data_IF_820654342435
#
_entry.id   IF_820654342435
#
_cell.length_a   1.000
_cell.length_b   1.000
_cell.length_c   1.000
_cell.angle_alpha   90.00
_cell.angle_beta   90.00
_cell.angle_gamma   90.00
#
_symmetry.space_group_name_H-M   'P 1'
#
loop_
_entity.id
_entity.type
_entity.pdbx_description
1 polymer ?
#
# COMPACT_ATOMS: atom_id res chain seq x y z
N UNK A 1 -6.27 16.02 -9.72
CA UNK A 1 -5.89 15.29 -8.32
C UNK A 1 -4.87 14.25 -9.49
N UNK A 2 -3.71 14.20 -8.32
CA UNK A 2 -2.54 13.21 -8.85
C UNK A 2 -3.02 12.30 -7.73
N UNK A 3 -2.62 10.97 -8.42
CA UNK A 3 -2.64 9.92 -7.66
C UNK A 3 -1.15 8.49 -7.98
N UNK A 4 -0.63 8.49 -6.42
CA UNK A 4 -0.05 7.41 -7.15
C UNK A 4 -0.01 5.67 -7.12
N UNK A 5 -0.55 5.50 -7.62
CA UNK A 5 -0.77 3.76 -7.76
C UNK A 5 0.38 2.58 -7.61
N UNK A 6 -0.43 1.85 -6.64
CA UNK A 6 1.18 0.72 -6.04
C UNK A 6 0.51 -0.50 -6.46
N UNK A 7 1.06 -1.41 -7.12
CA UNK A 7 0.71 -2.52 -7.78
C UNK A 7 2.06 -2.90 -6.59
N UNK A 8 1.07 -3.85 -4.98
CA UNK A 8 2.57 -3.96 -4.19
C UNK A 8 3.00 -5.50 -4.39
N UNK A 9 4.40 -5.75 -4.19
CA UNK A 9 5.03 -6.72 -4.42
C UNK A 9 6.58 -7.02 -3.53
N UNK A 10 7.11 -7.70 -2.94
CA UNK A 10 7.99 -7.62 -2.14
C UNK A 10 9.33 -7.33 -3.05
N UNK A 11 9.43 -8.33 -4.10
CA UNK A 11 10.12 -8.60 -5.24
C UNK A 11 10.52 -7.11 -6.34
N UNK A 12 8.88 -7.52 -6.63
CA UNK A 12 8.66 -5.90 -8.00
C UNK A 12 7.52 -5.42 -6.88
N UNK A 13 7.56 -3.99 -6.91
CA UNK A 13 6.73 -2.90 -6.51
C UNK A 13 6.53 -2.13 -7.96
N UNK A 14 5.22 -2.43 -8.34
CA UNK A 14 4.64 -1.28 -9.64
C UNK A 14 4.39 -0.24 -9.07
N UNK A 15 5.02 0.91 -9.36
CA UNK A 15 4.88 2.00 -8.75
C UNK A 15 4.15 3.28 -10.21
N UNK A 16 3.28 4.01 -10.45
CA UNK A 16 2.72 5.14 -11.98
C UNK A 16 1.96 6.10 -10.48
N UNK A 17 2.61 7.18 -11.66
CA UNK A 17 1.55 8.44 -10.68
C UNK A 17 0.44 8.94 -12.18
N UNK A 18 -0.59 9.24 -11.71
CA UNK A 18 -1.63 9.87 -13.16
C UNK A 18 -2.19 11.52 -12.43
N UNK A 19 -2.21 12.01 -13.34
CA UNK A 19 -3.07 12.93 -13.11
C UNK A 19 -4.04 13.39 -13.81
N UNK A 20 -5.11 13.99 -13.27
CA UNK A 20 -6.48 14.05 -13.93
C UNK A 20 -7.37 14.07 -12.96
N UNK A 21 -8.95 14.16 -13.21
CA UNK A 21 -10.00 14.32 -12.77
C UNK A 21 -11.32 13.83 -13.91
N UNK A 22 -12.26 13.05 -13.40
CA UNK A 22 -13.36 12.23 -13.94
C UNK A 22 -13.85 12.95 -15.01
N UNK A 23 -13.93 12.22 -16.01
CA UNK A 23 -14.61 12.89 -17.55
C UNK A 23 -13.51 13.73 -18.21
N UNK A 24 -12.36 13.97 -17.91
CA UNK A 24 -11.33 14.62 -18.56
C UNK A 24 -10.38 13.74 -19.11
N UNK A 25 -9.60 14.01 -20.22
CA UNK A 25 -8.27 13.57 -20.02
C UNK A 25 -7.34 13.27 -19.12
N UNK A 26 -6.77 11.90 -18.95
CA UNK A 26 -5.73 11.93 -18.13
C UNK A 26 -4.25 11.61 -18.28
N UNK A 27 -3.39 11.95 -17.44
CA UNK A 27 -2.00 12.75 -17.83
C UNK A 27 -1.04 11.49 -17.10
N UNK A 28 0.09 10.84 -17.48
CA UNK A 28 1.05 10.34 -17.12
C UNK A 28 1.99 10.78 -16.43
N UNK A 29 2.17 11.14 -15.65
CA UNK A 29 3.38 11.96 -14.96
C UNK A 29 4.48 11.10 -14.63
N UNK A 30 4.14 9.45 -13.90
CA UNK A 30 5.69 8.85 -13.94
C UNK A 30 5.17 7.15 -13.85
N UNK A 31 5.91 6.38 -14.40
CA UNK A 31 5.69 5.43 -13.89
C UNK A 31 6.87 4.21 -14.16
N UNK A 32 7.16 3.18 -13.05
CA UNK A 32 7.91 2.84 -12.83
C UNK A 32 7.95 1.43 -11.72
N UNK A 33 9.16 0.44 -11.45
CA UNK A 33 9.11 -0.54 -10.68
C UNK A 33 10.40 -0.73 -9.65
N UNK A 34 9.55 -0.22 -8.19
CA UNK A 34 10.51 -0.34 -7.09
C UNK A 34 11.04 -1.89 -7.22
N UNK A 35 12.44 -2.07 -6.93
CA UNK A 35 12.53 -3.67 -7.09
C UNK A 35 13.58 -4.19 -6.00
N UNK A 36 13.51 -5.21 -5.29
CA UNK A 36 14.88 -5.50 -4.04
C UNK A 36 15.41 -7.00 -4.54
N UNK A 37 16.60 -7.14 -4.10
CA UNK A 37 17.01 -8.50 -4.44
C UNK A 37 16.54 -9.50 -3.58
N UNK A 38 16.21 -10.60 -4.09
CA UNK A 38 15.36 -11.77 -3.31
C UNK A 38 16.06 -12.97 -2.33
N UNK A 39 17.43 -12.37 -2.64
CA UNK A 39 18.69 -12.93 -1.86
C UNK A 39 18.45 -12.52 -0.44
N UNK A 40 18.42 -10.85 -0.47
CA UNK A 40 18.53 -10.04 0.49
C UNK A 40 17.74 -10.61 1.42
N UNK A 41 18.04 -10.73 3.03
CA UNK A 41 17.07 -10.49 4.28
C UNK A 41 15.47 -9.57 3.93
N UNK A 42 14.73 -10.39 5.02
CA UNK A 42 13.23 -9.90 4.74
C UNK A 42 13.81 -8.43 5.19
N UNK A 43 14.20 -7.94 6.45
CA UNK A 43 13.87 -6.79 6.85
C UNK A 43 14.77 -5.42 5.79
N UNK A 44 15.51 -5.84 5.35
CA UNK A 44 16.63 -4.94 4.32
C UNK A 44 15.13 -4.74 2.61
N UNK A 45 15.30 -5.88 2.40
CA UNK A 45 13.93 -5.64 1.51
C UNK A 45 12.89 -4.40 2.16
N UNK A 46 12.09 -4.99 3.09
CA UNK A 46 11.14 -3.75 3.61
C UNK A 46 11.80 -2.51 3.27
N UNK A 47 12.92 -2.35 3.93
CA UNK A 47 13.79 -0.82 4.34
C UNK A 47 13.50 -0.23 3.00
N UNK A 48 14.41 -1.03 1.19
CA UNK A 48 14.18 -0.86 -0.16
C UNK A 48 13.14 -0.26 -0.41
N UNK A 49 11.89 -1.49 -0.36
CA UNK A 49 10.95 -0.81 -0.53
C UNK A 49 10.24 0.50 0.02
N UNK A 50 10.27 0.96 1.21
CA UNK A 50 10.08 2.27 2.04
C UNK A 50 10.69 3.00 1.19
N UNK A 51 11.88 2.72 1.05
CA UNK A 51 12.82 4.34 0.48
C UNK A 51 12.55 4.24 -1.10
N UNK A 52 11.91 3.17 -2.28
CA UNK A 52 11.35 3.69 -2.90
C UNK A 52 10.18 4.12 -3.09
N UNK A 53 9.79 3.74 -2.26
CA UNK A 53 8.01 4.59 -2.16
C UNK A 53 8.04 5.93 -1.75
N UNK A 54 8.81 6.37 -1.01
CA UNK A 54 9.33 7.79 -0.61
C UNK A 54 9.89 8.59 -0.99
N UNK A 55 10.53 8.20 -2.19
CA UNK A 55 10.85 9.01 -3.38
C UNK A 55 9.93 8.73 -4.35
N UNK A 56 9.01 8.00 -4.48
CA UNK A 56 7.66 8.71 -5.60
C UNK A 56 7.25 9.45 -5.10
N UNK A 57 6.76 9.84 -3.07
CA UNK A 57 5.77 10.25 -2.49
C UNK A 57 6.32 11.76 -2.75
N UNK A 58 7.80 11.70 -2.62
CA UNK A 58 8.46 13.34 -2.47
C UNK A 58 8.64 13.73 -3.92
N UNK A 59 8.98 13.11 -5.09
CA UNK A 59 9.08 13.59 -6.51
C UNK A 59 7.53 14.06 -6.97
N UNK A 60 6.75 13.64 -6.68
CA UNK A 60 5.52 13.83 -7.36
C UNK A 60 4.47 14.36 -6.65
N UNK A 61 4.50 14.30 -4.93
CA UNK A 61 3.27 15.10 -4.00
C UNK A 61 2.44 15.05 -4.52
N UNK A 62 1.85 13.31 -4.37
CA UNK A 62 0.39 13.05 -4.75
C UNK A 62 -0.63 13.09 -3.73
N UNK A 63 -1.94 13.39 -4.40
CA UNK A 63 -2.89 13.60 -3.24
C UNK A 63 -3.74 12.63 -2.99
N UNK A 64 -3.35 11.60 -3.68
CA UNK A 64 -4.06 10.20 -2.92
C UNK A 64 -2.60 8.88 -3.43
N UNK A 65 -2.64 8.00 -2.17
CA UNK A 65 -2.23 6.33 -2.95
C UNK A 65 -3.43 5.41 -3.38
N UNK A 66 -3.51 4.80 -3.87
CA UNK A 66 -3.97 3.96 -4.75
C UNK A 66 -3.61 2.57 -4.46
N UNK A 67 -3.78 1.41 -3.79
CA UNK A 67 -3.02 0.62 -3.23
C UNK A 67 -3.81 -0.60 -3.94
N UNK A 68 -3.55 -1.53 -4.79
CA UNK A 68 -3.81 -3.01 -4.76
C UNK A 68 -4.60 -3.66 -3.46
N UNK A 69 -5.68 -3.93 -3.54
CA UNK A 69 -6.25 -5.00 -2.24
C UNK A 69 -5.15 -6.37 -2.25
N UNK A 70 -4.97 -7.12 -1.05
CA UNK A 70 -4.61 -8.21 -1.44
C UNK A 70 -5.17 -9.64 -0.88
N UNK A 71 -5.15 -10.20 -2.16
CA UNK A 71 -6.21 -11.58 -1.31
C UNK A 71 -5.48 -12.93 -1.37
N UNK A 72 -5.99 -13.79 -0.56
CA UNK A 72 -5.22 -14.90 -0.16
C UNK A 72 -5.01 -15.94 -1.08
N UNK A 73 -6.56 -16.08 -1.50
CA UNK A 73 -7.16 -17.51 -1.89
C UNK A 73 -6.43 -18.19 -3.59
N UNK A 74 -5.93 -17.81 -3.93
CA UNK A 74 -4.70 -18.33 -5.03
C UNK A 74 -3.53 -18.69 -5.24
N UNK A 75 -2.82 -17.69 -4.19
CA UNK A 75 -1.04 -17.29 -3.86
C UNK A 75 -0.51 -17.21 -2.51
N UNK A 76 -0.94 -18.30 -1.96
CA UNK A 76 -0.64 -18.41 -0.43
C UNK A 76 1.00 -18.07 -0.25
N UNK A 77 1.60 -18.93 -0.85
CA UNK A 77 3.55 -18.52 -0.44
C UNK A 77 3.75 -17.27 -1.28
N UNK A 78 2.92 -16.19 -1.76
CA UNK A 78 3.47 -14.71 -2.05
C UNK A 78 2.93 -14.08 -1.54
N UNK A 79 1.69 -14.05 -1.23
CA UNK A 79 0.37 -13.14 -0.36
C UNK A 79 1.10 -12.74 0.65
N UNK A 80 1.92 -12.84 1.39
CA UNK A 80 2.18 -12.40 2.48
C UNK A 80 3.58 -11.50 2.08
N UNK A 81 4.47 -11.49 1.70
CA UNK A 81 5.28 -10.53 0.70
C UNK A 81 4.59 -9.64 0.02
N UNK A 82 3.64 -9.76 -0.58
CA UNK A 82 2.78 -8.79 -1.33
C UNK A 82 2.28 -7.71 0.11
N UNK A 83 1.39 -8.36 0.89
CA UNK A 83 0.35 -7.49 1.96
C UNK A 83 1.87 -6.87 2.59
N UNK A 84 2.98 -7.27 3.15
CA UNK A 84 4.10 -6.53 3.58
C UNK A 84 4.52 -5.29 2.77
N UNK A 85 4.58 -5.61 1.30
CA UNK A 85 5.14 -4.25 0.50
C UNK A 85 3.66 -3.60 0.37
N UNK A 86 2.12 -3.71 1.04
CA UNK A 86 1.04 -2.88 1.21
C UNK A 86 0.92 -2.43 2.01
N UNK A 87 1.78 -2.83 2.98
CA UNK A 87 1.73 -2.16 4.60
C UNK A 87 2.86 -0.82 4.58
N UNK A 88 3.52 -1.46 4.14
CA UNK A 88 5.10 0.10 3.72
C UNK A 88 4.26 1.04 3.23
N UNK A 89 3.89 0.57 1.89
CA UNK A 89 2.80 1.65 0.93
C UNK A 89 2.26 2.50 1.55
N UNK A 90 1.05 2.12 2.39
CA UNK A 90 -0.02 2.58 3.17
C UNK A 90 1.06 3.52 4.08
N UNK A 91 1.98 3.11 5.38
CA UNK A 91 2.48 3.57 6.13
C UNK A 91 3.29 4.68 5.71
N UNK A 92 4.00 5.04 4.78
CA UNK A 92 4.63 5.92 4.16
C UNK A 92 3.92 6.64 3.36
N UNK A 93 2.66 6.49 3.12
CA UNK A 93 1.25 7.32 2.75
C UNK A 93 0.66 8.44 4.16
N UNK A 94 0.52 7.18 5.12
CA UNK A 94 -0.41 7.83 6.14
C UNK A 94 0.69 8.77 7.50
N UNK A 95 1.96 8.37 6.72
CA UNK A 95 3.34 9.14 7.97
C UNK A 95 2.46 10.67 7.11
N UNK A 96 2.65 10.92 5.98
CA UNK A 96 2.49 12.19 5.46
C UNK A 96 1.01 13.01 5.41
N UNK A 97 0.10 12.22 6.07
CA UNK A 97 -1.60 11.91 5.84
C UNK A 97 -1.96 12.31 4.33
N UNK A 98 -1.56 11.68 3.66
CA UNK A 98 -1.75 11.51 1.93
C UNK A 98 -3.04 9.93 2.41
N UNK A 99 -4.31 10.58 2.02
CA UNK A 99 -5.13 9.32 2.11
C UNK A 99 -5.11 8.00 1.00
N UNK A 100 -4.93 6.81 1.82
CA UNK A 100 -4.86 5.77 0.84
C UNK A 100 -5.87 4.82 0.55
N UNK A 101 -6.34 4.42 -0.47
CA UNK A 101 -7.68 3.91 -0.95
C UNK A 101 -7.07 2.52 -1.83
N UNK A 102 -8.04 1.66 -1.04
CA UNK A 102 -7.86 -0.05 -1.79
C UNK A 102 -8.58 -0.45 -2.63
N UNK A 103 -8.17 -0.89 -3.63
CA UNK A 103 -9.05 -1.26 -4.88
C UNK A 103 -8.95 -2.67 -5.24
N UNK A 104 -9.73 -3.55 -5.17
CA UNK A 104 -9.72 -4.71 -5.79
C UNK A 104 -9.13 -5.00 -7.52
N UNK A 105 -8.28 -5.84 -7.78
CA UNK A 105 -8.54 -6.39 -8.97
C UNK A 105 -9.58 -6.32 -9.77
N UNK A 106 -10.84 -6.60 -9.63
CA UNK A 106 -12.14 -6.85 -10.62
C UNK A 106 -12.34 -5.19 -10.62
N UNK A 107 -12.63 -4.48 -9.56
CA UNK A 107 -12.79 -3.05 -9.72
C UNK A 107 -11.83 -2.36 -10.56
N UNK A 108 -10.25 -2.49 -10.37
CA UNK A 108 -9.78 -1.78 -11.14
C UNK A 108 -9.89 -2.00 -12.47
N UNK A 109 -10.41 -3.56 -13.04
CA UNK A 109 -10.43 -4.09 -14.50
C UNK A 109 -12.09 -3.55 -15.10
N UNK A 110 -12.68 -3.35 -14.17
CA UNK A 110 -13.84 -3.05 -14.67
C UNK A 110 -13.96 -1.55 -14.71
N UNK A 111 -13.13 -0.47 -14.01
CA UNK A 111 -13.12 0.32 -14.38
C UNK A 111 -12.70 0.94 -15.48
N UNK A 112 -11.22 0.51 -15.78
CA UNK A 112 -10.55 0.56 -17.13
C UNK A 112 -11.49 0.04 -18.03
N UNK A 113 -11.36 -0.71 -18.32
CA UNK A 113 -12.14 -2.08 -19.14
C UNK A 113 -13.61 -1.85 -19.42
N UNK A 114 -14.09 -1.47 -18.53
CA UNK A 114 -15.47 -1.41 -18.63
C UNK A 114 -16.40 -3.20 -17.61
N UNK A 115 -15.20 -3.97 -17.94
CA UNK A 115 -15.73 -5.48 -17.27
C UNK A 115 -14.68 -6.17 -16.31
N UNK A 116 -15.03 -6.63 -15.10
CA UNK A 116 -14.49 -6.67 -14.01
C UNK A 116 -13.85 -8.26 -14.24
N UNK A 117 -13.72 -8.85 -15.25
CA UNK A 117 -13.18 -9.86 -15.61
C UNK A 117 -12.28 -10.00 -17.29
N UNK A 118 -12.05 -8.85 -17.18
CA UNK A 118 -10.81 -8.73 -18.51
C UNK A 118 -9.70 -9.43 -18.36
N UNK A 119 -9.06 -9.52 -19.51
CA UNK A 119 -7.76 -9.94 -19.49
C UNK A 119 -6.68 -8.64 -19.07
N UNK A 120 -5.52 -9.56 -18.54
CA UNK A 120 -4.41 -8.42 -17.85
C UNK A 120 -3.90 -7.50 -19.81
N UNK A 121 -4.06 -8.29 -20.88
CA UNK A 121 -3.31 -7.64 -21.95
C UNK A 121 -4.56 -6.71 -22.34
N UNK A 122 -6.11 -7.00 -21.99
CA UNK A 122 -7.10 -5.82 -22.55
C UNK A 122 -6.76 -4.67 -21.41
N UNK A 123 -6.21 -4.93 -19.99
CA UNK A 123 -6.47 -3.41 -19.32
C UNK A 123 -5.21 -2.73 -19.64
N UNK A 124 -3.85 -3.36 -20.09
CA UNK A 124 -2.68 -2.77 -20.28
C UNK A 124 -3.20 -2.14 -21.67
N UNK A 125 -3.47 -2.43 -22.52
CA UNK A 125 -4.09 -2.01 -24.14
C UNK A 125 -5.23 -0.91 -23.78
N UNK A 126 -6.26 -0.62 -22.49
CA UNK A 126 -6.90 0.36 -22.22
C UNK A 126 -5.97 1.17 -21.58
N UNK A 127 -5.04 1.20 -21.12
CA UNK A 127 -4.48 2.36 -19.80
C UNK A 127 -3.69 2.85 -20.89
N UNK A 128 -3.24 2.31 -22.23
CA UNK A 128 -2.35 2.61 -23.07
C UNK A 128 -2.78 3.89 -24.02
N UNK A 129 -4.51 3.23 -24.12
CA UNK A 129 -5.37 4.50 -24.97
C UNK A 129 -5.78 5.41 -23.99
N UNK A 130 -6.09 5.09 -22.78
CA UNK A 130 -6.46 6.42 -21.64
C UNK A 130 -5.78 7.52 -21.94
N UNK A 131 -4.23 6.77 -21.30
CA UNK A 131 -3.34 7.72 -20.64
C UNK A 131 -2.63 8.43 -22.16
N UNK A 132 -3.06 8.35 -23.83
CA UNK A 132 -2.67 7.93 -24.98
C UNK A 132 -1.25 8.57 -25.00
N UNK A 133 -1.05 6.88 -25.12
CA UNK A 133 0.33 6.79 -24.60
C UNK A 133 0.80 5.87 -26.30
N UNK A 134 2.00 6.71 -27.07
CA UNK A 134 2.52 5.93 -28.14
C UNK A 134 2.57 4.29 -28.38
N UNK A 135 3.49 3.86 -27.40
CA UNK A 135 3.28 2.51 -27.12
C UNK A 135 2.72 1.89 -25.33
N UNK A 136 2.60 0.59 -25.29
CA UNK A 136 2.18 0.29 -23.89
C UNK A 136 3.32 0.67 -22.79
N UNK A 137 2.73 0.88 -21.74
CA UNK A 137 4.32 1.43 -20.75
C UNK A 137 4.92 -0.03 -20.36
N UNK A 138 6.10 0.77 -20.03
CA UNK A 138 6.87 -0.34 -19.47
C UNK A 138 8.01 0.27 -18.34
N UNK A 139 8.25 -0.94 -17.32
CA UNK A 139 8.25 -1.86 -17.23
C UNK A 139 7.01 -2.76 -17.39
N UNK A 140 6.70 -4.05 -17.47
CA UNK A 140 5.42 -4.65 -17.44
C UNK A 140 4.28 -4.53 -16.42
N UNK A 141 4.73 -4.12 -15.01
CA UNK A 141 4.05 -3.86 -14.11
C UNK A 141 3.67 -2.82 -14.26
N UNK A 142 4.14 -1.57 -14.85
CA UNK A 142 3.77 -0.18 -15.36
C UNK A 142 2.00 -0.12 -15.45
N UNK A 143 1.70 -1.09 -16.09
CA UNK A 143 0.23 -1.17 -16.62
C UNK A 143 -0.35 -1.16 -15.25
N UNK A 144 -0.52 -1.69 -14.50
CA UNK A 144 -1.27 -2.57 -13.42
C UNK A 144 -1.55 -1.51 -12.18
N UNK A 145 0.07 -0.47 -11.73
CA UNK A 145 0.06 0.53 -11.01
C UNK A 145 -0.89 1.81 -11.97
N UNK A 146 -0.52 2.08 -13.33
CA UNK A 146 -1.13 3.16 -13.86
C UNK A 146 -2.86 2.76 -13.81
N UNK A 147 -3.32 1.70 -13.96
CA UNK A 147 -4.51 1.32 -13.94
C UNK A 147 -5.22 1.24 -12.47
N UNK A 148 -4.39 1.11 -11.64
CA UNK A 148 -5.23 1.53 -10.03
C UNK A 148 -5.14 2.68 -9.80
N UNK A 149 -4.39 4.02 -10.44
CA UNK A 149 -4.49 5.45 -10.27
C UNK A 149 -5.85 6.09 -11.05
N UNK A 150 -6.10 5.31 -12.27
CA UNK A 150 -7.07 5.83 -13.03
C UNK A 150 -8.25 5.32 -12.48
N UNK A 151 -8.04 4.04 -11.75
CA UNK A 151 -9.37 3.22 -11.14
C UNK A 151 -9.78 4.84 -10.07
N UNK A 152 -8.89 4.88 -9.21
CA UNK A 152 -9.26 5.74 -8.23
C UNK A 152 -9.99 7.36 -8.71
N UNK A 153 -9.31 7.51 -9.27
CA UNK A 153 -9.19 8.83 -10.18
C UNK A 153 -10.97 9.08 -10.46
N UNK A 154 -11.68 7.74 -10.91
CA UNK A 154 -13.16 7.79 -11.42
C UNK A 154 -13.63 7.66 -10.82
N UNK A 155 -13.40 6.76 -9.42
CA UNK A 155 -14.02 5.67 -8.56
C UNK A 155 -14.18 6.75 -7.42
N UNK A 156 -13.21 7.82 -7.09
CA UNK A 156 -13.17 8.68 -6.40
C UNK A 156 -14.68 9.76 -6.01
N UNK A 157 -14.79 10.43 -6.97
CA UNK A 157 -15.84 11.43 -7.19
C UNK A 157 -17.41 10.73 -6.51
N UNK A 158 -17.56 9.45 -7.34
CA UNK A 158 -18.91 8.51 -6.47
C UNK A 158 -18.57 7.89 -5.48
N UNK A 159 -17.49 7.60 -4.73
CA UNK A 159 -17.69 6.98 -3.69
C UNK A 159 -17.66 8.55 -2.45
N UNK A 160 -16.81 9.84 -2.67
CA UNK A 160 -17.18 10.69 -1.89
C UNK A 160 -18.58 11.24 -1.60
N UNK A 161 -19.08 11.11 -2.65
CA UNK A 161 -20.71 11.68 -2.78
C UNK A 161 -21.68 10.93 -2.33
N UNK A 162 -21.37 9.47 -1.97
CA UNK A 162 -21.50 8.53 -1.41
C UNK A 162 -21.63 8.64 0.50
N UNK A 163 -20.42 8.94 0.40
CA UNK A 163 -20.22 9.04 2.06
C UNK A 163 -20.71 10.11 2.57
N UNK A 164 -20.35 11.37 1.93
CA UNK A 164 -21.29 12.15 2.34
C UNK A 164 -22.90 12.03 2.75
N UNK A 165 -23.35 11.74 1.56
CA UNK A 165 -24.97 11.24 1.67
C UNK A 165 -25.17 10.20 3.20
N UNK A 166 -23.97 9.08 3.21
CA UNK A 166 -24.17 8.49 4.29
C UNK A 166 -24.26 9.13 5.90
N UNK A 167 -22.91 10.35 5.64
CA UNK A 167 -22.49 11.21 7.24
C UNK A 167 -23.77 12.20 7.45
N UNK A 168 -24.39 12.60 5.79
CA UNK A 168 -25.32 13.46 6.41
C UNK A 168 -26.80 12.68 6.92
N UNK A 169 -27.07 11.78 6.57
CA UNK A 169 -28.11 10.97 7.13
C UNK A 169 -27.47 10.22 8.24
N UNK A 170 -26.19 10.12 8.90
CA UNK A 170 -25.84 9.49 9.84
C UNK A 170 -25.98 10.56 11.19
N UNK A 171 -26.46 12.08 11.04
CA UNK A 171 -25.92 12.90 12.25
C UNK A 171 -27.57 12.74 12.68
N UNK A 172 -27.58 11.91 13.91
CA UNK A 172 -28.83 12.04 14.88
C UNK A 172 -29.32 13.60 14.57
N UNK A 173 -30.71 13.87 14.31
CA UNK A 173 -31.58 14.65 14.83
C UNK A 173 -31.34 14.94 16.34
N UNK A 174 -30.21 16.17 16.79
CA UNK A 174 -30.20 16.86 18.14
C UNK A 174 -32.37 17.09 18.30
N UNK A 175 -32.79 16.11 19.16
CA UNK A 175 -34.17 16.63 19.85
C UNK A 175 -33.66 17.96 20.21
N UNK A 176 -34.98 18.70 18.72
CA UNK A 176 -35.39 19.77 19.15
C UNK A 176 -36.18 19.88 20.59
N UNK A 177 -35.52 19.99 21.51
CA UNK A 177 -36.49 20.26 23.19
C UNK A 177 -37.45 21.43 22.60
N UNK A 178 -38.63 21.18 22.18
CA UNK A 178 -39.81 21.74 22.56
C UNK A 178 -39.62 22.41 23.60
N UNK A 179 -39.39 23.71 23.81
CA UNK A 179 -39.20 24.68 24.67
C UNK A 179 -40.96 25.24 24.73
N UNK A 180 -41.87 24.31 25.45
CA UNK A 180 -43.37 25.00 25.79
C UNK A 180 -43.34 26.35 26.45
N UNK A 181 -44.13 27.38 25.92
CA UNK A 181 -44.15 28.45 26.79
C UNK A 181 -44.91 28.87 27.90
N UNK A 182 -44.52 29.07 29.37
CA UNK A 182 -45.02 29.00 30.50
C UNK A 182 -46.12 29.59 30.68
N UNK A 183 -46.98 28.77 31.77
CA UNK A 183 -47.82 28.76 32.28
C UNK A 183 -47.99 29.56 34.12
N UNK A 184 -47.75 30.60 33.83
CA UNK A 184 -47.89 31.03 35.54
C UNK A 184 -48.13 30.32 36.68
N UNK A 185 -47.60 29.92 37.69
CA UNK A 185 -48.61 29.93 38.68
C UNK A 185 -47.88 30.48 39.88
N UNK A 186 -48.23 31.31 40.73
CA UNK A 186 -48.03 31.83 42.31
C UNK A 186 -47.23 31.61 43.13
N UNK A 187 -46.04 31.63 44.28
CA UNK A 187 -45.58 31.26 45.48
C UNK A 187 -46.68 31.23 46.44
N UNK A 188 -46.28 29.64 47.35
CA UNK A 188 -46.51 29.66 48.46
C UNK A 188 -46.10 28.82 49.75
N UNK A 189 -45.54 29.13 50.60
CA UNK A 189 -44.87 29.01 51.75
C UNK A 189 -43.85 27.34 52.10
N UNK A 190 -43.11 28.00 53.02
CA UNK A 190 -42.33 27.49 53.16
C UNK A 190 -42.66 26.11 54.35
N UNK A 191 -41.30 25.49 54.66
CA UNK A 191 -41.10 24.51 55.79
C UNK A 191 -39.60 24.26 55.55
N UNK A 192 -38.91 24.88 57.14
CA UNK A 192 -37.70 24.18 56.93
C UNK A 192 -37.28 22.53 57.59
N UNK A 193 -36.23 22.54 58.71
CA UNK A 193 -35.20 20.97 57.15
C UNK A 193 -35.34 20.11 59.04
N UNK A 194 -34.10 18.86 57.90
CA UNK A 194 -33.83 18.38 59.38
C UNK A 194 -32.74 17.17 58.95
N UNK A 195 -32.02 17.08 59.47
CA UNK A 195 -30.94 15.88 59.45
C UNK A 195 -30.88 14.90 60.35
N UNK A 196 -29.50 14.32 60.88
CA UNK A 196 -29.11 13.17 59.96
C UNK A 196 -28.66 12.17 60.84
N UNK A 197 -28.67 10.67 59.92
CA UNK A 197 -28.11 9.74 60.58
C UNK A 197 -27.74 9.24 59.83
N UNK A 198 -25.95 8.40 61.04
CA UNK A 198 -24.43 8.05 60.59
C UNK A 198 -24.31 6.57 60.67
N UNK A 199 -23.56 5.90 59.99
CA UNK A 199 -22.77 4.42 60.26
C UNK A 199 -23.45 3.84 59.47
N UNK A 200 -22.41 2.55 58.59
CA UNK A 200 -20.74 2.42 59.35
C UNK A 200 -20.13 1.71 57.68
N UNK A 201 -19.16 2.28 57.58
CA UNK A 201 -17.67 1.47 57.57
C UNK A 201 -17.48 0.39 57.79
N UNK A 202 -16.26 -0.02 56.80
CA UNK A 202 -15.55 -0.96 56.81
C UNK A 202 -15.50 -2.56 56.39
N UNK A 203 -14.94 -3.03 55.52
CA UNK A 203 -13.27 -3.13 55.34
C UNK A 203 -13.08 -3.81 54.16
N UNK A 204 -11.65 -3.96 53.85
CA UNK A 204 -11.19 -4.51 52.88
C UNK A 204 -10.26 -5.36 54.15
N UNK A 205 -9.66 -7.23 52.65
CA UNK A 205 -8.40 -6.61 52.96
C UNK A 205 -7.97 -7.66 51.66
N UNK A 206 -6.54 -7.64 51.68
CA UNK A 206 -5.69 -8.16 50.38
C UNK A 206 -4.89 -9.45 50.94
N UNK A 207 -4.78 -10.23 50.24
CA UNK A 207 -3.86 -11.62 49.85
C UNK A 207 -3.61 -11.80 48.57
N UNK A 208 -2.11 -11.62 48.15
CA UNK A 208 -0.87 -12.46 47.72
C UNK A 208 -1.06 -13.65 47.31
N UNK A 209 -0.76 -14.63 46.97
CA UNK A 209 0.60 -14.58 46.06
C UNK A 209 0.70 -16.39 45.39
N UNK A 210 1.93 -16.32 44.24
CA UNK A 210 2.60 -17.28 44.34
C UNK A 210 3.09 -16.93 42.47
N UNK A 211 4.13 -17.20 41.83
CA UNK A 211 5.45 -17.67 42.16
C UNK A 211 5.50 -19.26 41.52
N UNK A 212 6.51 -19.64 40.68
CA UNK A 212 7.62 -20.88 40.40
C UNK A 212 7.43 -20.89 38.99
N UNK A 213 8.39 -21.35 38.28
CA UNK A 213 10.04 -21.68 38.18
C UNK A 213 10.58 -22.11 36.87
N UNK A 214 11.99 -21.59 37.02
CA UNK A 214 12.69 -21.72 35.98
C UNK A 214 12.82 -23.08 35.14
N UNK A 215 13.62 -22.73 33.79
CA UNK A 215 14.18 -24.30 33.02
C UNK A 215 15.01 -23.85 31.78
N UNK A 216 16.31 -23.70 31.62
CA UNK A 216 16.83 -23.45 30.38
C UNK A 216 17.50 -24.90 30.35
N UNK A 217 18.50 -24.98 29.29
CA UNK A 217 18.40 -25.74 27.75
C UNK A 217 19.33 -27.15 27.98
N UNK A 218 18.77 -27.95 27.00
CA UNK A 218 19.86 -28.92 27.06
C UNK A 218 19.64 -29.91 25.62
N UNK A 219 20.89 -29.74 24.91
CA UNK A 219 21.57 -30.97 23.58
C UNK A 219 22.16 -31.73 24.00
N UNK A 220 22.00 -32.69 24.03
CA UNK A 220 22.93 -33.42 23.08
C UNK A 220 22.50 -34.57 22.40
N UNK A 221 22.95 -34.97 20.90
CA UNK A 221 24.50 -35.30 20.60
C UNK A 221 24.64 -35.82 19.69
N UNK A 222 25.96 -35.62 18.24
CA UNK A 222 26.35 -36.58 17.24
C UNK A 222 27.01 -37.74 17.17
N UNK A 223 26.28 -38.47 16.39
CA UNK A 223 27.36 -39.55 15.65
C UNK A 223 26.81 -40.46 14.82
N UNK A 224 27.59 -40.79 13.45
CA UNK A 224 28.69 -41.39 13.03
C UNK A 224 28.69 -41.12 11.76
N UNK A 225 29.19 -40.81 10.88
CA UNK A 225 30.67 -41.82 10.32
C UNK A 225 30.48 -42.62 9.33
N UNK A 226 30.26 -42.83 8.46
CA UNK A 226 32.10 -43.33 7.21
C UNK A 226 31.49 -43.55 6.08
N UNK A 227 32.72 -43.34 5.55
CA UNK A 227 32.71 -43.89 3.90
C UNK A 227 32.88 -43.15 2.63
N UNK A 228 34.60 -42.65 2.27
CA UNK A 228 35.29 -42.70 1.56
C UNK A 228 34.57 -42.69 -0.21
N UNK A 229 35.44 -42.15 -1.21
CA UNK A 229 36.83 -41.93 -1.26
C UNK A 229 36.96 -41.32 -2.73
N UNK A 230 38.13 -40.33 -3.36
CA UNK A 230 38.52 -40.41 -4.51
C UNK A 230 37.91 -39.51 -5.95
N UNK A 231 38.37 -39.16 -6.14
CA UNK A 231 39.61 -38.46 -6.59
C UNK A 231 39.08 -37.71 -7.63
N UNK A 232 40.50 -36.15 -7.55
CA UNK A 232 40.54 -35.47 -8.40
C UNK A 232 42.02 -36.03 -9.71
N UNK A 233 41.90 -35.66 -10.68
CA UNK A 233 42.52 -34.66 -11.64
C UNK A 233 42.55 -33.52 -12.52
N UNK A 234 43.36 -32.46 -11.71
CA UNK A 234 43.42 -31.36 -12.94
C UNK A 234 45.18 -31.76 -13.95
N UNK A 235 45.23 -30.79 -14.67
CA UNK A 235 44.92 -29.99 -15.69
C UNK A 235 45.39 -29.51 -17.45
N UNK A 236 44.80 -29.22 -17.96
CA UNK A 236 45.63 -28.55 -19.26
C UNK A 236 44.61 -28.83 -20.93
N UNK A 237 44.67 -28.01 -21.40
CA UNK A 237 45.59 -27.10 -21.85
C UNK A 237 45.23 -25.97 -23.01
N UNK A 238 45.26 -25.02 -23.31
CA UNK A 238 45.57 -24.20 -24.67
C UNK A 238 44.33 -24.18 -25.52
N UNK A 239 44.15 -22.66 -25.69
CA UNK A 239 44.32 -21.87 -27.01
C UNK A 239 43.76 -20.74 -27.18
N UNK A 240 44.50 -19.58 -27.17
CA UNK A 240 44.12 -17.84 -27.99
C UNK A 240 45.50 -17.97 -28.99
N UNK A 241 45.02 -17.38 -30.13
CA UNK A 241 44.53 -15.85 -29.68
C UNK A 241 43.66 -14.93 -30.95
N UNK A 242 43.31 -13.93 -30.24
CA UNK A 242 43.38 -12.75 -31.53
C UNK A 242 42.29 -12.36 -32.65
N UNK A 243 41.07 -11.99 -33.25
CA UNK A 243 41.17 -10.23 -33.66
C UNK A 243 40.36 -9.26 -32.91
N UNK A 244 40.71 -7.68 -32.67
CA UNK A 244 41.18 -7.13 -33.33
C UNK A 244 39.59 -6.35 -34.82
N UNK A 245 39.28 -5.77 -33.82
CA UNK A 245 37.71 -4.62 -34.80
C UNK A 245 37.46 -3.78 -34.02
N UNK A 246 37.95 -2.65 -33.60
CA UNK A 246 37.84 -1.26 -33.82
C UNK A 246 36.92 -0.96 -35.16
N UNK A 247 35.75 -0.93 -34.75
CA UNK A 247 35.17 0.43 -35.98
C UNK A 247 34.59 1.41 -35.72
N UNK A 248 34.77 2.64 -36.35
CA UNK A 248 35.11 4.16 -35.85
C UNK A 248 33.45 4.76 -36.60
N UNK A 249 32.98 5.45 -35.89
CA UNK A 249 32.23 6.74 -36.29
C UNK A 249 32.77 7.12 -37.77
N UNK A 250 31.89 7.66 -38.43
CA UNK A 250 31.46 9.11 -38.76
C UNK A 250 31.04 10.22 -38.11
N UNK A 251 31.60 11.18 -37.86
CA UNK A 251 31.42 12.55 -37.89
C UNK A 251 31.06 13.25 -38.62
N UNK A 252 30.86 14.50 -39.36
CA UNK A 252 30.47 15.39 -39.57
C UNK A 252 29.11 15.51 -40.87
N UNK A 253 28.45 16.17 -41.07
CA UNK A 253 28.36 17.16 -41.59
C UNK A 253 27.11 18.41 -41.48
N UNK A 254 27.83 19.61 -40.94
CA UNK A 254 27.73 21.28 -40.51
C UNK A 254 27.63 22.19 -41.22
N UNK A 255 26.70 22.66 -42.20
CA UNK A 255 26.73 24.03 -43.08
C UNK A 255 25.73 23.93 -43.41
N UNK A 256 25.14 25.30 -43.02
CA UNK A 256 24.92 26.72 -43.10
C UNK A 256 24.20 26.66 -44.33
N UNK A 257 23.22 27.36 -44.00
CA UNK A 257 22.65 28.74 -44.86
C UNK A 257 21.72 28.50 -46.38
N UNK A 258 20.85 28.51 -46.15
CA UNK A 258 19.41 29.79 -46.50
C UNK A 258 18.17 29.36 -45.89
#
# INVERSE_FOLDING_TARGET
MRVLGVDPGLTRCGVGVVEGVAGRPLAMLGVGVVRTPSDAELGDRLVAVERGIEAWLDEYSPGYVAVERVFAQHNVRTVMGTAQASAIAMLCAARRGIPVALHTPSEVKAAVTGSGRAEKAQVGAMVTRLLRLDAPPRPADAADALALAICHIWRAPAQNRLQQAVAAHRTPTASRRQTTPGVSRTPGASATPRTPGTSGASATPRTAGATGTSGTPRTPGATGTSGTSGTDPAPGASAAPRTSGASRAPRTLKGRSA
#
